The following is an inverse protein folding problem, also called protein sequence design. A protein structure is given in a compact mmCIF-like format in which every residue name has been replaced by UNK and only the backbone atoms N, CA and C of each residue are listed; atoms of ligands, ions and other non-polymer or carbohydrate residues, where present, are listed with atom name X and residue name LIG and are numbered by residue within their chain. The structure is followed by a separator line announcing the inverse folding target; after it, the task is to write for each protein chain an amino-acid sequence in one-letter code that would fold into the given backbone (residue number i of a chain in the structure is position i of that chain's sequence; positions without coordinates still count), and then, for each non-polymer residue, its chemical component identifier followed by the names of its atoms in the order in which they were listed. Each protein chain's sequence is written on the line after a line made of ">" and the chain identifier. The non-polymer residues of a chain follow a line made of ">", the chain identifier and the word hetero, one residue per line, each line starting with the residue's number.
data_IF_649518702216
#
_entry.id   IF_649518702216
#
_cell.length_a   1.000
_cell.length_b   1.000
_cell.length_c   1.000
_cell.angle_alpha   90.00
_cell.angle_beta   90.00
_cell.angle_gamma   90.00
#
_symmetry.space_group_name_H-M   'P 1'
#
loop_
_entity.id
_entity.type
_entity.pdbx_description
1 polymer ?
#
# COMPACT_ATOMS: atom_id res chain seq x y z
N UNK A 1 -9.91 -3.39 26.82
CA UNK A 1 -7.99 -3.53 27.14
C UNK A 1 -7.83 -4.43 25.87
N UNK A 2 -7.20 -3.99 25.13
CA UNK A 2 -6.45 -4.66 23.51
C UNK A 2 -5.36 -5.65 23.90
N UNK A 3 -5.50 -7.05 24.02
CA UNK A 3 -4.30 -7.68 24.85
C UNK A 3 -2.77 -7.25 23.67
N UNK A 4 -1.96 -6.54 24.41
CA UNK A 4 -0.92 -6.72 23.84
C UNK A 4 -0.40 -7.86 22.90
N UNK A 5 0.51 -7.43 22.02
CA UNK A 5 1.37 -8.55 21.02
C UNK A 5 2.36 -8.63 22.09
N UNK A 6 2.94 -9.90 22.43
CA UNK A 6 4.19 -10.00 22.50
C UNK A 6 5.46 -10.88 21.66
N UNK A 7 6.62 -10.58 21.86
CA UNK A 7 8.01 -10.78 21.01
C UNK A 7 7.71 -12.15 20.29
N UNK A 8 7.41 -13.16 20.97
CA UNK A 8 6.99 -14.44 20.52
C UNK A 8 6.04 -14.43 19.81
N UNK A 9 4.92 -13.61 20.15
CA UNK A 9 3.90 -13.71 19.27
C UNK A 9 3.85 -13.23 17.70
N UNK A 10 4.66 -12.12 17.69
CA UNK A 10 5.62 -11.47 16.56
C UNK A 10 6.22 -12.49 15.80
N UNK A 11 7.14 -13.15 16.54
CA UNK A 11 7.93 -14.24 15.49
C UNK A 11 7.33 -15.71 14.98
N UNK A 12 6.25 -16.03 15.60
CA UNK A 12 5.50 -16.33 14.95
C UNK A 12 4.61 -16.02 13.63
N UNK A 13 4.33 -15.24 13.92
CA UNK A 13 3.47 -14.26 12.93
C UNK A 13 4.65 -13.89 11.68
N UNK A 14 6.11 -13.41 11.70
CA UNK A 14 6.81 -13.00 10.84
C UNK A 14 7.06 -14.39 9.95
N UNK A 15 7.31 -15.29 10.78
CA UNK A 15 7.73 -17.01 10.54
C UNK A 15 6.59 -17.41 9.44
N UNK A 16 5.52 -17.43 10.06
CA UNK A 16 3.90 -18.13 9.65
C UNK A 16 3.29 -17.19 8.64
N UNK A 17 3.52 -15.76 8.51
CA UNK A 17 2.43 -15.10 7.70
C UNK A 17 2.38 -14.95 6.34
N UNK A 18 3.14 -15.88 5.14
CA UNK A 18 2.51 -16.03 4.11
C UNK A 18 1.28 -16.81 4.07
N UNK A 19 0.65 -16.27 2.69
CA UNK A 19 -0.66 -16.35 2.64
C UNK A 19 -1.24 -17.89 2.74
N UNK A 20 -0.16 -18.67 3.25
CA UNK A 20 -1.23 -19.95 2.88
C UNK A 20 -1.32 -20.62 4.13
N UNK A 21 -0.18 -19.98 5.30
CA UNK A 21 -0.06 -20.22 6.58
C UNK A 21 -1.06 -19.17 7.54
N UNK A 22 -1.54 -18.29 6.89
CA UNK A 22 -2.51 -17.18 8.00
C UNK A 22 -3.58 -18.22 8.63
N UNK A 23 -4.17 -19.38 7.98
CA UNK A 23 -5.10 -20.24 8.34
C UNK A 23 -5.11 -21.04 10.17
N UNK A 24 -3.16 -21.46 9.52
CA UNK A 24 -2.73 -22.25 10.61
C UNK A 24 -2.51 -20.98 11.86
N UNK A 25 -1.81 -20.24 10.88
CA UNK A 25 -1.36 -19.34 12.43
C UNK A 25 -2.40 -19.16 14.08
N UNK A 26 -3.92 -18.95 13.48
CA UNK A 26 -4.73 -19.09 14.26
C UNK A 26 -4.95 -20.26 15.37
N UNK A 27 -4.98 -21.14 14.51
CA UNK A 27 -5.44 -22.99 14.70
C UNK A 27 -4.59 -23.49 15.43
N UNK A 28 -2.97 -23.29 15.34
CA UNK A 28 -2.10 -23.87 16.17
C UNK A 28 -1.61 -23.20 17.47
N UNK A 29 -1.08 -21.57 16.85
CA UNK A 29 -0.28 -20.88 17.65
C UNK A 29 -0.77 -20.06 18.15
N UNK A 30 -1.81 -19.02 17.59
CA UNK A 30 -2.59 -17.86 18.66
C UNK A 30 -4.24 -17.97 18.43
N UNK A 31 -4.48 -18.84 19.36
CA UNK A 31 -5.75 -19.83 19.67
C UNK A 31 -6.75 -18.46 20.40
N UNK A 32 -5.86 -17.10 21.02
CA UNK A 32 -6.64 -16.33 21.42
C UNK A 32 -6.88 -14.41 20.61
N UNK A 33 -6.07 -14.92 19.42
CA UNK A 33 -6.60 -13.82 18.58
C UNK A 33 -7.18 -14.23 17.24
N UNK A 34 -8.06 -13.06 16.56
CA UNK A 34 -8.42 -13.18 15.57
C UNK A 34 -7.59 -13.43 14.32
N UNK A 35 -8.29 -14.00 13.14
CA UNK A 35 -7.48 -14.24 11.83
C UNK A 35 -7.39 -12.69 11.63
N UNK A 36 -8.26 -11.76 11.68
CA UNK A 36 -8.15 -10.38 11.59
C UNK A 36 -6.96 -9.70 12.18
N UNK A 37 -6.96 -10.06 13.75
CA UNK A 37 -5.45 -9.25 14.16
C UNK A 37 -4.52 -9.73 13.50
N UNK A 38 -4.49 -11.27 13.58
CA UNK A 38 -2.94 -11.87 13.00
C UNK A 38 -2.45 -11.32 11.78
N UNK A 39 -3.60 -10.75 11.37
CA UNK A 39 -3.37 -10.56 9.75
C UNK A 39 -3.12 -8.94 9.71
N UNK A 40 -3.65 -8.26 10.49
CA UNK A 40 -3.00 -7.13 11.06
C UNK A 40 -1.69 -6.90 11.49
N UNK A 41 -2.18 -7.54 12.14
CA UNK A 41 -0.37 -7.40 13.10
C UNK A 41 0.63 -8.37 12.27
N UNK A 42 0.79 -9.00 11.18
CA UNK A 42 1.57 -9.71 10.22
C UNK A 42 1.89 -8.21 9.13
N UNK A 43 0.76 -7.54 8.81
CA UNK A 43 1.36 -6.20 7.76
C UNK A 43 2.39 -5.99 9.11
N UNK A 44 1.88 -5.27 9.96
CA UNK A 44 2.17 -4.14 10.79
C UNK A 44 4.07 -4.34 10.63
N UNK A 45 4.39 -5.94 11.23
CA UNK A 45 5.44 -6.51 11.49
C UNK A 45 6.17 -6.60 9.98
N UNK A 46 5.59 -6.79 8.69
CA UNK A 46 6.58 -6.63 7.53
C UNK A 46 7.42 -5.35 7.22
N UNK A 47 7.15 -3.98 8.04
CA UNK A 47 7.84 -3.25 7.93
C UNK A 47 7.32 -2.60 6.29
N UNK A 48 6.39 -1.85 6.42
CA UNK A 48 5.81 -0.92 5.44
C UNK A 48 7.24 -0.01 5.10
N UNK A 49 7.70 0.49 4.30
CA UNK A 49 8.44 1.70 4.49
C UNK A 49 7.67 2.91 4.33
N UNK A 50 8.15 3.90 5.41
CA UNK A 50 7.42 5.02 6.01
C UNK A 50 7.72 6.02 5.12
N UNK A 51 7.65 7.07 4.86
CA UNK A 51 7.98 8.63 4.69
C UNK A 51 7.41 8.60 2.76
N UNK A 52 7.90 9.64 2.64
CA UNK A 52 7.78 10.58 1.21
C UNK A 52 7.88 9.28 0.16
N UNK A 53 6.79 9.44 -1.03
CA UNK A 53 7.60 8.55 -2.24
C UNK A 53 8.28 8.95 -3.14
N UNK A 54 9.79 8.77 -3.37
CA UNK A 54 10.51 9.21 -4.75
C UNK A 54 9.97 9.08 -5.81
N UNK A 55 10.28 9.64 -6.39
CA UNK A 55 9.89 9.74 -8.15
C UNK A 55 9.65 8.65 -8.80
N UNK A 56 10.91 7.42 -8.47
CA UNK A 56 10.61 6.43 -9.19
C UNK A 56 9.71 5.18 -8.81
N UNK A 57 9.35 5.26 -7.44
CA UNK A 57 8.31 4.91 -7.04
C UNK A 57 6.99 5.78 -7.47
N UNK A 58 6.76 6.40 -7.36
CA UNK A 58 5.20 7.40 -7.98
C UNK A 58 5.41 6.72 -9.47
N UNK A 59 6.20 6.80 -10.20
CA UNK A 59 6.29 5.86 -11.93
C UNK A 59 6.30 4.57 -11.60
N UNK A 60 6.85 3.56 -10.72
CA UNK A 60 6.29 2.29 -10.53
C UNK A 60 4.42 2.58 -10.05
N UNK A 61 4.33 3.24 -9.04
CA UNK A 61 3.08 3.38 -8.62
C UNK A 61 1.94 3.35 -10.02
N UNK A 62 2.34 4.73 -10.47
CA UNK A 62 1.60 4.70 -12.20
C UNK A 62 1.48 3.11 -13.47
N UNK A 63 2.71 2.81 -13.39
CA UNK A 63 2.77 0.99 -13.75
C UNK A 63 2.01 0.18 -13.93
N UNK A 64 2.09 -0.02 -12.14
CA UNK A 64 1.22 -0.89 -11.34
C UNK A 64 -0.23 -0.58 -11.53
N UNK A 65 -0.85 0.61 -11.78
CA UNK A 65 -2.16 1.17 -11.57
C UNK A 65 -2.68 0.66 -13.13
N UNK A 66 -1.45 0.88 -13.99
CA UNK A 66 -2.25 0.75 -15.33
C UNK A 66 -2.06 -0.51 -15.76
N UNK A 67 -1.48 -1.88 -15.21
CA UNK A 67 -1.64 -2.74 -15.22
C UNK A 67 -2.57 -3.48 -14.65
N UNK A 68 -2.65 -3.48 -13.29
CA UNK A 68 -3.40 -3.82 -11.97
C UNK A 68 -5.02 -3.45 -11.53
N UNK A 69 -5.13 -1.59 -12.08
CA UNK A 69 -6.10 -1.26 -11.89
C UNK A 69 -6.16 -0.69 -10.21
N UNK A 70 -6.68 -0.36 -9.39
CA UNK A 70 -6.94 0.01 -7.83
C UNK A 70 -6.95 -1.41 -7.14
N UNK A 71 -5.92 -1.92 -7.88
CA UNK A 71 -5.61 -3.24 -6.44
C UNK A 71 -4.63 -2.88 -5.80
N UNK A 72 -4.69 -1.92 -4.56
CA UNK A 72 -3.54 -1.46 -3.72
C UNK A 72 -2.92 -2.61 -2.91
N UNK A 73 -3.83 -3.58 -2.43
CA UNK A 73 -3.62 -4.46 -1.62
C UNK A 73 -1.74 -5.08 -2.53
N UNK A 74 -2.27 -5.63 -3.63
CA UNK A 74 -1.47 -6.26 -4.62
C UNK A 74 -0.16 -5.50 -4.65
N UNK A 75 -0.45 -4.01 -5.12
CA UNK A 75 0.41 -2.89 -5.51
C UNK A 75 1.53 -2.97 -4.32
N UNK A 76 0.83 -2.78 -2.98
CA UNK A 76 1.85 -2.69 -1.92
C UNK A 76 2.54 -4.02 -1.60
N UNK A 77 2.01 -4.96 -2.17
CA UNK A 77 3.39 -6.36 -2.23
C UNK A 77 4.55 -6.40 -2.62
N UNK A 78 4.02 -5.28 -4.18
CA UNK A 78 5.25 -5.06 -4.82
C UNK A 78 6.23 -3.64 -4.42
N UNK A 79 5.33 -2.64 -3.75
CA UNK A 79 6.41 -1.59 -3.23
C UNK A 79 6.71 -2.03 -1.65
N UNK A 80 6.30 -2.56 -1.07
CA UNK A 80 6.57 -2.55 0.51
C UNK A 80 6.22 -1.36 1.16
N UNK A 81 5.11 -0.60 0.56
CA UNK A 81 4.61 0.75 0.95
C UNK A 81 3.16 0.35 1.31
N UNK A 82 2.62 0.91 2.86
CA UNK A 82 1.01 0.30 3.13
C UNK A 82 0.32 0.34 1.40
N UNK A 83 -0.76 0.04 1.78
CA UNK A 83 -1.94 0.06 0.15
C UNK A 83 -2.48 1.61 0.75
N UNK A 84 -2.95 2.20 1.73
CA UNK A 84 -3.48 3.69 2.02
C UNK A 84 -2.70 4.62 1.48
N UNK A 85 -0.82 4.41 1.80
CA UNK A 85 -0.48 5.78 1.44
C UNK A 85 0.24 5.19 0.02
N UNK A 86 0.21 4.44 -0.52
CA UNK A 86 0.14 4.12 -2.27
C UNK A 86 -1.03 4.41 -2.57
N UNK A 87 -2.40 4.89 -1.87
CA UNK A 87 -3.96 4.82 -2.84
C UNK A 87 -3.42 6.83 -2.55
N UNK A 88 -2.52 7.24 -1.44
CA UNK A 88 -3.02 8.36 -1.55
C UNK A 88 -1.92 9.17 -2.13
N UNK A 89 -0.69 8.79 -2.69
CA UNK A 89 0.38 8.96 -3.79
C UNK A 89 -0.67 9.07 -5.30
N UNK A 90 -1.47 8.01 -5.55
CA UNK A 90 -1.80 8.13 -6.57
C UNK A 90 -2.87 9.22 -6.75
N UNK A 91 -3.65 9.63 -5.88
CA UNK A 91 -4.94 10.40 -6.10
C UNK A 91 -3.99 11.49 -6.12
N UNK A 92 -2.80 12.15 -5.32
CA UNK A 92 -1.75 13.28 -5.68
C UNK A 92 -1.54 13.06 -6.77
N UNK A 93 -0.85 12.32 -7.61
CA UNK A 93 -0.30 12.26 -8.42
C UNK A 93 -1.37 12.66 -9.75
N UNK A 94 -2.39 11.64 -10.09
CA UNK A 94 -3.51 12.01 -10.81
C UNK A 94 -4.26 13.75 -10.98
N UNK A 95 -4.50 14.06 -9.71
CA UNK A 95 -4.59 15.41 -9.49
C UNK A 95 -3.59 16.54 -10.30
N UNK A 96 -2.25 16.04 -9.57
CA UNK A 96 -1.62 17.11 -10.52
C UNK A 96 -1.57 16.82 -12.48
N UNK A 97 -1.60 15.67 -12.15
CA UNK A 97 -1.18 15.48 -13.82
C UNK A 97 -2.74 15.95 -14.69
N UNK A 98 -4.00 15.52 -14.09
CA UNK A 98 -4.87 16.69 -14.26
C UNK A 98 -5.41 18.10 -14.56
N UNK A 99 -4.51 19.17 -13.57
CA UNK A 99 -4.27 19.89 -13.75
C UNK A 99 -2.97 21.28 -14.33
N UNK A 100 -2.09 19.96 -14.41
CA UNK A 100 -1.03 20.02 -15.53
C UNK A 100 -1.54 19.93 -17.08
N UNK A 101 -2.81 19.72 -17.65
CA UNK A 101 -3.50 18.74 -18.40
C UNK A 101 -4.29 20.28 -19.08
N UNK A 102 -4.75 20.67 -17.64
CA UNK A 102 -5.34 22.24 -17.99
C UNK A 102 -5.17 23.33 -18.55
N UNK A 103 -3.38 23.30 -17.39
CA UNK A 103 -2.78 24.49 -18.02
C UNK A 103 -2.33 24.60 -19.15
N UNK A 104 -1.66 23.17 -19.53
CA UNK A 104 -1.29 23.18 -21.11
C UNK A 104 -2.29 23.60 -21.73
N UNK A 105 -3.53 23.34 -21.95
CA UNK A 105 -4.62 23.69 -22.75
C UNK A 105 -5.02 24.67 -22.85
N UNK A 106 -5.15 25.51 -21.67
CA UNK A 106 -5.52 26.91 -21.71
C UNK A 106 -4.05 27.41 -22.56
N UNK A 107 -2.52 27.24 -22.12
CA UNK A 107 -1.86 27.92 -22.84
C UNK A 107 -1.41 28.01 -24.25
N UNK A 108 -2.65 26.61 -24.59
CA UNK A 108 -2.44 26.12 -26.23
C UNK A 108 -3.21 27.14 -26.64
N UNK A 109 -4.55 27.70 -26.19
CA UNK A 109 -5.77 28.46 -26.64
C UNK A 109 -5.30 29.93 -26.69
N UNK A 110 -4.51 30.22 -25.71
CA UNK A 110 -3.47 31.22 -25.84
C UNK A 110 -3.08 31.91 -27.00
N UNK A 111 -1.97 30.69 -27.41
CA UNK A 111 -0.96 30.85 -28.54
C UNK A 111 -1.95 31.26 -29.51
N UNK A 112 -3.07 30.36 -29.97
CA UNK A 112 -3.73 30.30 -31.38
C UNK A 112 -4.58 32.14 -31.29
N UNK A 113 -4.67 32.68 -30.36
CA UNK A 113 -5.38 33.86 -30.83
C UNK A 113 -4.64 34.78 -30.08
N UNK A 114 -3.31 34.91 -30.62
CA UNK A 114 -2.36 36.28 -30.54
C UNK A 114 -1.50 35.83 -31.72
#
# INVERSE_FOLDING_TARGET
>A
MSKLWSSKENDIIVSLGNRENRRRLRTIYLRHKTSKQCADRWRELQGYIDGPFAPFECNKIRYLYRLFGPRWVRISAILHRSPQSIMECWLSLNAMDEEAARIRKKMAVQRILA
#
